data_IF_182053847421
#
_entry.id   IF_182053847421
#
_cell.length_a   1.000
_cell.length_b   1.000
_cell.length_c   1.000
_cell.angle_alpha   90.00
_cell.angle_beta   90.00
_cell.angle_gamma   90.00
#
_symmetry.space_group_name_H-M   'P 1'
#
loop_
_entity.id
_entity.type
_entity.pdbx_description
1 polymer ?
#
# COMPACT_ATOMS: atom_id res chain seq x y z
N UNK A 1 -38.74 1.30 10.62
CA UNK A 1 -38.14 1.59 9.20
C UNK A 1 -36.03 0.93 9.63
N UNK A 2 -36.11 -0.01 9.46
CA UNK A 2 -34.06 -0.46 9.46
C UNK A 2 -34.12 0.39 8.09
N UNK A 3 -32.72 0.54 8.59
CA UNK A 3 -32.01 1.56 7.53
C UNK A 3 -30.95 0.36 6.98
N UNK A 4 -31.29 -0.09 5.58
CA UNK A 4 -30.59 -1.13 5.65
C UNK A 4 -28.98 -0.13 4.80
N UNK A 5 -28.18 -1.03 5.87
CA UNK A 5 -26.72 -0.58 5.95
C UNK A 5 -26.88 -1.60 4.34
N UNK A 6 -26.63 -0.80 3.13
CA UNK A 6 -25.68 -1.15 2.01
C UNK A 6 -24.46 -1.25 2.21
N UNK A 7 -24.36 -2.28 2.96
CA UNK A 7 -22.54 -2.21 3.31
C UNK A 7 -22.01 -2.36 1.55
N UNK A 8 -21.14 -1.57 1.62
CA UNK A 8 -20.69 -1.11 0.42
C UNK A 8 -19.42 -3.01 0.53
N UNK A 9 -19.87 -3.78 -0.37
CA UNK A 9 -18.80 -5.21 -0.68
C UNK A 9 -17.51 -4.36 -1.45
N UNK A 10 -16.52 -3.63 -0.31
CA UNK A 10 -15.30 -3.12 -1.02
C UNK A 10 -14.54 -4.58 -1.18
N UNK A 11 -14.85 -5.02 -2.45
CA UNK A 11 -13.78 -5.76 -2.63
C UNK A 11 -12.63 -5.44 -3.21
N UNK A 12 -11.60 -6.25 -1.98
CA UNK A 12 -10.23 -5.56 -1.80
C UNK A 12 -9.54 -6.21 -3.03
N UNK A 13 -9.67 -5.22 -3.88
CA UNK A 13 -8.97 -5.36 -5.19
C UNK A 13 -7.56 -5.14 -5.42
N UNK A 14 -7.01 -4.85 -4.14
CA UNK A 14 -5.78 -4.37 -3.68
C UNK A 14 -4.70 -5.04 -4.63
N UNK A 15 -4.77 -6.66 -4.53
CA UNK A 15 -4.13 -7.68 -5.38
C UNK A 15 -4.84 -7.89 -6.42
N UNK A 16 -4.19 -8.32 -7.90
CA UNK A 16 -4.76 -8.63 -8.62
C UNK A 16 -4.56 -10.06 -9.19
N UNK A 17 -5.82 -10.58 -9.62
CA UNK A 17 -6.23 -12.34 -9.85
C UNK A 17 -4.92 -13.17 -10.31
N UNK A 18 -4.26 -12.70 -11.50
CA UNK A 18 -3.75 -13.11 -11.92
C UNK A 18 -1.80 -13.22 -11.45
N UNK A 19 -1.49 -12.43 -10.63
CA UNK A 19 -0.54 -12.49 -10.32
C UNK A 19 -0.18 -12.75 -8.52
N UNK A 20 1.13 -13.86 -8.51
CA UNK A 20 1.74 -14.47 -7.39
C UNK A 20 2.18 -12.91 -6.64
N UNK A 21 1.35 -13.09 -5.51
CA UNK A 21 1.51 -12.36 -4.34
C UNK A 21 3.14 -12.67 -2.88
N UNK A 22 3.97 -12.36 -3.54
CA UNK A 22 5.26 -12.42 -2.24
C UNK A 22 5.14 -11.50 -1.54
N UNK A 23 5.71 -11.65 -0.02
CA UNK A 23 5.24 -11.14 1.22
C UNK A 23 6.72 -11.19 2.12
N UNK A 24 7.37 -10.00 2.35
CA UNK A 24 8.27 -10.07 3.74
C UNK A 24 7.95 -9.34 4.97
N UNK A 25 8.45 -9.67 6.01
CA UNK A 25 8.32 -9.08 7.31
C UNK A 25 9.38 -7.90 7.01
N UNK A 26 8.49 -6.52 7.64
CA UNK A 26 9.50 -5.59 8.03
C UNK A 26 9.05 -4.96 9.05
N UNK A 27 9.78 -4.11 9.78
CA UNK A 27 9.08 -2.96 10.75
C UNK A 27 8.88 -1.91 10.34
N UNK A 28 7.47 -1.30 10.56
CA UNK A 28 7.00 0.11 10.76
C UNK A 28 7.74 0.73 12.14
N UNK A 29 7.98 1.91 11.95
CA UNK A 29 7.93 2.56 12.89
C UNK A 29 7.28 3.03 14.27
N UNK A 30 7.48 3.45 15.32
CA UNK A 30 6.52 3.82 16.43
C UNK A 30 5.79 4.76 16.01
N UNK A 31 4.67 4.84 16.27
CA UNK A 31 3.86 6.25 16.01
C UNK A 31 3.29 6.10 14.71
N UNK A 32 3.25 4.89 13.58
CA UNK A 32 2.84 5.05 12.47
C UNK A 32 1.90 4.33 12.70
N UNK A 33 0.90 4.15 12.10
CA UNK A 33 -0.50 3.61 11.33
C UNK A 33 -1.02 3.34 9.95
N UNK A 34 -1.27 2.10 9.45
CA UNK A 34 -1.14 1.78 7.93
C UNK A 34 -1.94 1.09 7.76
N UNK A 35 -2.61 1.03 6.29
CA UNK A 35 -3.66 0.20 6.38
C UNK A 35 -3.07 -0.69 4.73
N UNK A 36 -3.39 -2.24 5.15
CA UNK A 36 -3.22 -2.55 3.54
C UNK A 36 -3.14 -1.77 2.21
N UNK A 37 -2.08 -1.73 1.72
CA UNK A 37 -2.06 -0.97 0.49
C UNK A 37 -1.33 0.37 0.47
N UNK A 38 -1.16 1.04 1.98
CA UNK A 38 -0.67 2.31 2.09
C UNK A 38 1.25 2.10 1.22
N UNK A 39 1.09 2.95 0.81
CA UNK A 39 2.82 3.39 0.43
C UNK A 39 3.83 3.61 1.68
N UNK A 40 4.55 2.70 1.80
CA UNK A 40 6.02 3.05 2.62
C UNK A 40 7.75 3.42 1.85
N UNK A 41 8.15 4.03 2.77
CA UNK A 41 9.40 4.90 2.66
C UNK A 41 10.19 4.24 4.05
N UNK A 42 11.75 4.35 4.08
CA UNK A 42 12.44 4.29 5.05
C UNK A 42 12.29 5.47 5.91
N UNK A 43 11.75 5.30 7.21
CA UNK A 43 12.26 6.41 7.98
C UNK A 43 13.56 6.37 8.77
N UNK A 44 13.77 6.32 10.29
CA UNK A 44 14.56 6.38 10.91
C UNK A 44 15.33 5.13 10.40
N UNK A 45 16.71 5.11 10.33
CA UNK A 45 17.34 3.76 10.08
C UNK A 45 16.56 2.49 9.19
N UNK A 46 16.40 1.40 9.37
CA UNK A 46 15.88 0.61 8.51
C UNK A 46 14.38 0.44 8.73
N UNK A 47 13.69 1.59 9.57
CA UNK A 47 11.90 1.09 9.89
C UNK A 47 11.25 2.00 8.55
N UNK A 48 10.47 1.17 8.82
CA UNK A 48 8.89 2.06 7.33
C UNK A 48 8.35 2.88 8.45
N UNK A 49 7.54 3.95 7.62
CA UNK A 49 6.80 4.83 7.82
C UNK A 49 6.18 4.61 6.12
N UNK A 50 5.09 5.14 6.47
CA UNK A 50 4.13 5.64 5.73
C UNK A 50 4.46 6.94 4.83
N UNK A 51 4.00 7.06 3.63
CA UNK A 51 4.70 7.76 2.78
C UNK A 51 3.59 8.77 2.39
N UNK A 52 4.02 9.94 2.48
CA UNK A 52 3.11 11.13 2.16
C UNK A 52 3.36 11.98 0.38
N UNK A 53 2.39 12.78 0.66
CA UNK A 53 2.24 13.30 -0.82
C UNK A 53 3.29 14.27 -0.81
N UNK A 54 4.25 14.64 -0.36
CA UNK A 54 5.26 15.77 -0.89
C UNK A 54 6.41 14.62 -0.68
N UNK A 55 6.77 13.88 -0.47
CA UNK A 55 7.60 12.33 -0.73
C UNK A 55 7.75 12.45 -2.01
N UNK A 56 9.22 12.37 -2.38
CA UNK A 56 9.72 12.16 -3.55
C UNK A 56 9.17 10.45 -4.31
N UNK A 57 8.95 10.17 -5.22
CA UNK A 57 8.42 8.51 -5.77
C UNK A 57 9.23 8.32 -5.60
N UNK A 58 11.13 8.72 -5.30
CA UNK A 58 12.13 7.67 -5.38
C UNK A 58 12.15 7.20 -3.74
N UNK A 59 12.12 7.87 -3.15
CA UNK A 59 12.13 7.17 -1.21
C UNK A 59 10.91 5.89 -1.19
N UNK A 60 10.01 6.04 -2.01
CA UNK A 60 9.09 5.24 -1.82
C UNK A 60 9.58 3.33 -1.80
N UNK A 61 9.29 2.58 -1.23
CA UNK A 61 10.11 0.98 -1.13
C UNK A 61 9.53 0.17 -1.21
N UNK A 62 8.38 0.18 -0.67
CA UNK A 62 6.92 -0.83 -0.96
C UNK A 62 5.90 -0.27 -0.21
N UNK A 63 4.70 -1.72 -0.47
CA UNK A 63 3.41 -1.17 -0.57
C UNK A 63 3.06 -2.27 1.09
N UNK A 64 2.47 -1.65 2.20
CA UNK A 64 2.05 -2.66 3.22
C UNK A 64 1.17 -3.95 2.56
N UNK A 65 1.31 -4.93 3.15
CA UNK A 65 0.46 -6.25 2.74
C UNK A 65 -0.48 -6.42 3.78
N UNK A 66 -0.57 -5.93 4.53
CA UNK A 66 -1.45 -6.43 5.50
C UNK A 66 -1.65 -4.57 6.35
N UNK A 67 -2.78 -4.53 7.05
CA UNK A 67 -2.80 -3.58 8.63
C UNK A 67 -1.33 -2.96 8.98
N UNK A 68 -1.33 -2.35 9.95
CA UNK A 68 -0.30 -2.13 10.74
C UNK A 68 -0.54 -0.69 11.82
N UNK A 69 -0.67 -1.45 13.08
CA UNK A 69 -0.99 -0.39 14.11
C UNK A 69 0.69 -0.26 15.64
N UNK A 70 1.37 0.59 14.93
CA UNK A 70 2.90 0.77 15.93
C UNK A 70 2.48 1.83 17.13
N UNK A 71 1.25 2.36 16.93
CA UNK A 71 0.87 3.48 18.14
C UNK A 71 1.69 3.33 19.44
N UNK A 72 1.80 1.67 20.10
CA UNK A 72 2.57 1.52 21.21
C UNK A 72 4.08 1.55 21.30
N UNK A 73 4.64 1.45 20.07
CA UNK A 73 5.93 0.81 19.81
C UNK A 73 6.42 0.54 18.15
N UNK A 74 7.71 0.12 17.91
CA UNK A 74 7.73 -0.74 16.88
C UNK A 74 7.12 -1.96 16.40
N UNK A 75 6.78 -2.13 15.36
CA UNK A 75 5.80 -3.28 15.52
C UNK A 75 6.46 -4.56 13.61
N UNK A 76 6.27 -5.50 13.93
CA UNK A 76 6.32 -5.99 12.33
C UNK A 76 5.12 -6.31 11.93
N UNK A 77 5.19 -5.88 10.37
CA UNK A 77 4.05 -5.74 9.04
C UNK A 77 4.95 -6.83 8.02
N UNK A 78 3.94 -6.88 7.36
CA UNK A 78 4.14 -7.75 6.00
C UNK A 78 3.96 -6.57 5.06
N UNK A 79 4.75 -7.06 4.04
CA UNK A 79 5.09 -5.66 2.78
C UNK A 79 5.17 -6.60 1.60
N UNK A 80 4.69 -6.34 0.34
CA UNK A 80 5.01 -7.23 -0.49
C UNK A 80 6.39 -6.59 -1.11
N UNK A 81 6.97 -7.66 -1.58
CA UNK A 81 8.30 -8.08 -1.88
C UNK A 81 8.06 -8.38 -3.74
N UNK A 82 7.07 -8.76 -3.92
CA UNK A 82 6.43 -8.53 -5.63
C UNK A 82 5.39 -8.52 -5.55
N UNK A 83 4.22 -8.38 -6.19
CA UNK A 83 2.71 -8.37 -6.93
C UNK A 83 2.50 -7.43 -7.68
N UNK A 84 1.27 -7.83 -8.09
CA UNK A 84 0.68 -6.90 -9.09
C UNK A 84 -0.58 -6.08 -8.82
N UNK A 85 -0.26 -4.79 -7.99
CA UNK A 85 -1.13 -4.33 -7.53
C UNK A 85 -2.08 -3.21 -8.28
N UNK A 86 -3.15 -3.29 -7.76
CA UNK A 86 -4.34 -1.84 -8.23
C UNK A 86 -4.00 -0.73 -7.99
N UNK A 87 -3.92 0.33 -8.93
CA UNK A 87 -3.56 1.71 -8.82
C UNK A 87 -4.54 2.68 -8.20
N UNK A 88 -5.98 2.31 -7.83
CA UNK A 88 -6.57 3.19 -6.82
C UNK A 88 -6.69 2.50 -6.07
N UNK A 89 -6.43 1.70 -5.63
CA UNK A 89 -6.74 0.88 -4.34
C UNK A 89 -5.28 0.95 -3.69
N UNK A 90 -3.98 1.00 -4.00
CA UNK A 90 -2.90 1.71 -3.39
C UNK A 90 -2.54 3.43 -3.60
N UNK A 91 -3.73 4.11 -4.02
CA UNK A 91 -4.17 5.92 -4.06
C UNK A 91 -4.63 5.63 -2.83
N UNK A 92 -5.61 5.03 -2.77
CA UNK A 92 -6.65 4.66 -1.45
C UNK A 92 -6.26 5.07 -0.53
N UNK A 93 -5.55 3.90 0.26
CA UNK A 93 -4.59 3.08 0.86
C UNK A 93 -3.79 4.26 1.57
N UNK A 94 -2.78 5.30 0.41
CA UNK A 94 -2.01 5.86 1.06
C UNK A 94 -2.65 7.73 0.59
N UNK A 95 -3.73 7.63 0.56
CA UNK A 95 -5.05 9.36 0.77
C UNK A 95 -4.25 10.04 -0.51
N UNK A 96 -3.70 9.38 -1.35
CA UNK A 96 -3.47 9.94 -2.58
C UNK A 96 -4.69 10.10 -3.69
N UNK A 97 -4.52 11.15 -5.31
CA UNK A 97 -5.71 11.32 -5.53
C UNK A 97 -5.64 10.54 -6.76
N UNK A 98 -3.85 9.62 -7.16
CA UNK A 98 -3.71 9.24 -8.06
C UNK A 98 -1.92 8.32 -7.89
N UNK A 99 -1.87 7.50 -8.11
CA UNK A 99 -0.57 6.60 -8.39
C UNK A 99 1.03 7.75 -9.48
N UNK A 100 0.94 7.98 -9.57
CA UNK A 100 1.88 8.84 -10.25
C UNK A 100 2.99 7.82 -10.83
N UNK A 101 2.99 8.32 -12.16
CA UNK A 101 3.89 7.14 -13.25
C UNK A 101 5.57 7.22 -12.84
N UNK A 102 6.13 8.36 -11.57
CA UNK A 102 7.49 7.97 -11.18
C UNK A 102 7.48 6.80 -10.28
N UNK A 103 6.72 6.85 -9.42
CA UNK A 103 5.92 5.70 -8.51
C UNK A 103 5.77 4.28 -8.56
N UNK A 104 5.31 4.38 -10.11
CA UNK A 104 4.96 3.13 -10.84
C UNK A 104 6.23 2.71 -11.02
N UNK A 105 7.36 3.43 -11.73
CA UNK A 105 8.31 2.80 -12.21
C UNK A 105 9.39 2.42 -11.30
N UNK A 106 9.48 3.24 -10.59
CA UNK A 106 10.45 3.00 -8.77
C UNK A 106 9.61 1.53 -7.88
N UNK A 107 8.49 1.51 -7.89
CA UNK A 107 8.59 0.35 -7.33
C UNK A 107 8.27 -1.11 -8.81
N UNK A 108 8.40 -0.71 -9.84
CA UNK A 108 8.35 -1.85 -11.11
C UNK A 108 9.97 -2.44 -10.47
N UNK A 109 10.68 -1.29 -10.51
CA UNK A 109 12.03 -1.47 -10.44
C UNK A 109 12.34 -2.64 -9.25
N UNK A 110 11.87 -2.64 -7.74
CA UNK A 110 11.50 -3.40 -6.67
C UNK A 110 10.61 -4.54 -6.73
N UNK A 111 10.70 -5.01 -8.14
CA UNK A 111 9.15 -6.15 -8.39
C UNK A 111 7.62 -6.10 -7.81
N UNK A 112 7.20 -4.65 -7.67
CA UNK A 112 6.01 -4.38 -7.36
C UNK A 112 5.49 -3.46 -8.87
N UNK A 113 4.25 -4.42 -9.66
CA UNK A 113 3.79 -3.53 -10.70
C UNK A 113 2.25 -2.79 -10.11
N UNK A 114 2.74 -1.44 -10.51
CA UNK A 114 0.88 -0.61 -10.06
C UNK A 114 0.34 -1.26 -11.64
N UNK A 115 -1.32 -1.51 -11.64
CA UNK A 115 -1.84 -1.38 -12.93
C UNK A 115 -3.10 -0.52 -12.98
N UNK A 116 -3.34 0.25 -13.25
CA UNK A 116 -4.78 0.61 -13.61
C UNK A 116 -5.85 -0.56 -13.87
N UNK A 117 -6.72 -0.60 -13.02
CA UNK A 117 -7.88 -1.84 -13.21
C UNK A 117 -8.71 -0.81 -13.78
N UNK A 118 -9.55 -1.58 -14.90
CA UNK A 118 -10.00 -1.17 -15.88
C UNK A 118 -11.59 -1.02 -15.29
N UNK A 119 -11.71 -0.10 -15.45
CA UNK A 119 -13.21 -0.13 -14.06
C UNK A 119 -14.31 -0.77 -15.51
N UNK A 120 -14.82 -2.08 -15.47
CA UNK A 120 -15.53 -2.31 -16.06
C UNK A 120 -17.04 -1.69 -16.06
N UNK A 121 -17.04 -0.53 -17.09
CA UNK A 121 -18.25 0.03 -17.14
C UNK A 121 -18.80 -0.47 -18.31
#
# INVERSE_FOLDING_TARGET
MANAETGSVSFDNLVLPDADAVTVVRTLESGENVTRGTLLKLGTGVKLVAADEYDAATDIITVAATDGNASDGDVSIHVFAHAALSAAAVAEASGLDSISTAIRNNLWLRGILIKDTLSLG
#
